data_IF_526077783980
#
_entry.id   IF_526077783980
#
_cell.length_a   1.000
_cell.length_b   1.000
_cell.length_c   1.000
_cell.angle_alpha   90.00
_cell.angle_beta   90.00
_cell.angle_gamma   90.00
#
_symmetry.space_group_name_H-M   'P 1'
#
loop_
_entity.id
_entity.type
_entity.pdbx_description
1 polymer ?
#
# COMPACT_ATOMS: atom_id res chain seq x y z
N UNK A 1 -5.60 65.28 20.36
CA UNK A 1 -3.90 64.36 20.65
C UNK A 1 -4.64 63.03 20.31
N UNK A 2 -4.12 62.29 18.70
CA UNK A 2 -4.51 61.23 18.48
C UNK A 2 -4.80 60.59 18.11
N UNK A 3 -5.18 60.14 16.35
CA UNK A 3 -5.68 59.71 15.80
C UNK A 3 -5.03 57.74 16.08
N UNK A 4 -6.13 56.90 15.87
CA UNK A 4 -6.04 55.66 14.73
C UNK A 4 -6.72 55.01 14.60
N UNK A 5 -7.46 54.97 13.32
CA UNK A 5 -6.60 53.29 12.32
C UNK A 5 -7.67 52.83 12.37
N UNK A 6 -8.38 52.53 11.28
CA UNK A 6 -8.55 51.22 10.45
C UNK A 6 -9.52 50.49 10.70
N UNK A 7 -10.77 50.09 10.19
CA UNK A 7 -11.08 49.55 9.04
C UNK A 7 -10.91 47.53 9.53
N UNK A 8 -12.04 46.99 9.79
CA UNK A 8 -12.59 46.09 8.36
C UNK A 8 -13.76 45.32 8.61
N UNK A 9 -15.31 45.60 7.78
CA UNK A 9 -16.15 45.03 7.81
C UNK A 9 -16.19 43.34 7.66
N UNK A 10 -16.96 42.47 7.81
CA UNK A 10 -17.64 41.32 7.58
C UNK A 10 -16.59 40.05 8.35
N UNK A 11 -17.93 39.69 9.03
CA UNK A 11 -17.65 37.97 9.10
C UNK A 11 -19.45 37.10 9.60
N UNK A 12 -20.25 38.31 9.35
CA UNK A 12 -21.75 37.81 9.56
C UNK A 12 -22.31 36.80 8.16
N UNK A 13 -21.45 35.36 7.92
CA UNK A 13 -21.58 34.01 6.94
C UNK A 13 -20.87 33.20 7.45
N UNK A 14 -20.86 32.21 8.31
CA UNK A 14 -20.91 30.94 8.87
C UNK A 14 -21.99 30.68 9.95
N UNK A 15 -23.40 31.03 9.18
CA UNK A 15 -24.39 29.81 10.46
C UNK A 15 -24.88 28.99 8.77
N UNK A 16 -24.55 27.54 9.09
CA UNK A 16 -24.68 26.54 7.58
C UNK A 16 -24.00 25.96 7.16
N UNK A 17 -22.92 24.94 7.73
CA UNK A 17 -23.11 24.04 7.06
C UNK A 17 -22.15 22.99 8.46
N UNK A 18 -22.49 21.57 8.37
CA UNK A 18 -22.45 20.44 9.33
C UNK A 18 -23.10 20.64 10.51
N UNK A 19 -24.36 20.81 10.78
CA UNK A 19 -25.15 19.87 11.53
C UNK A 19 -26.01 18.56 10.77
N UNK A 20 -24.74 17.82 10.55
CA UNK A 20 -25.76 16.93 10.37
C UNK A 20 -24.19 15.84 11.06
N UNK A 21 -23.98 15.46 12.19
CA UNK A 21 -25.26 14.87 12.96
C UNK A 21 -25.84 13.65 11.81
N UNK A 22 -25.31 12.75 11.31
CA UNK A 22 -25.44 11.68 10.98
C UNK A 22 -24.84 11.04 11.91
N UNK A 23 -25.55 10.53 12.60
CA UNK A 23 -24.59 9.64 13.86
C UNK A 23 -23.71 8.62 13.06
N UNK A 24 -22.38 8.82 13.04
CA UNK A 24 -21.65 7.60 13.10
C UNK A 24 -21.70 6.18 13.70
N UNK A 25 -22.85 5.98 13.20
CA UNK A 25 -22.56 4.44 13.88
C UNK A 25 -21.10 4.13 12.86
N UNK A 26 -20.47 3.38 13.85
CA UNK A 26 -19.30 2.87 13.79
C UNK A 26 -19.26 1.51 13.05
N UNK A 27 -19.81 1.88 12.09
CA UNK A 27 -19.85 0.70 10.57
C UNK A 27 -17.81 0.49 10.45
N UNK A 28 -17.93 -0.39 11.36
CA UNK A 28 -16.42 -0.80 11.24
C UNK A 28 -16.19 -1.74 10.27
N UNK A 29 -16.34 -0.78 8.38
CA UNK A 29 -16.82 -1.04 7.10
C UNK A 29 -15.02 -1.93 6.86
N UNK A 30 -15.14 -3.41 6.66
CA UNK A 30 -13.90 -3.54 6.10
C UNK A 30 -13.68 -3.81 4.49
N UNK A 31 -12.74 -2.98 4.37
CA UNK A 31 -12.24 -2.97 2.85
C UNK A 31 -11.66 -3.93 2.26
N UNK A 32 -11.60 -4.77 1.27
CA UNK A 32 -11.40 -6.45 0.43
C UNK A 32 -10.79 -5.45 -0.31
N UNK A 33 -9.40 -5.40 -1.02
CA UNK A 33 -8.79 -4.99 -1.66
C UNK A 33 -8.95 -6.45 -3.04
N UNK A 34 -9.70 -6.35 -3.46
CA UNK A 34 -9.80 -7.83 -4.80
C UNK A 34 -9.84 -7.35 -5.98
N UNK A 35 -9.48 -6.15 -6.20
CA UNK A 35 -9.32 -6.12 -8.40
C UNK A 35 -7.70 -6.05 -7.85
N UNK A 36 -7.42 -7.02 -8.52
CA UNK A 36 -5.75 -6.63 -8.45
C UNK A 36 -5.09 -7.21 -10.45
N UNK A 37 -4.19 -6.16 -10.30
CA UNK A 37 -3.66 -5.91 -11.28
C UNK A 37 -2.21 -5.64 -11.94
N UNK A 38 -1.87 -6.47 -12.81
CA UNK A 38 -0.37 -6.10 -12.44
C UNK A 38 0.61 -5.44 -13.36
N UNK A 39 1.47 -4.74 -12.86
CA UNK A 39 2.10 -3.62 -13.70
C UNK A 39 2.83 -4.13 -14.91
N UNK A 40 2.81 -3.40 -15.82
CA UNK A 40 3.62 -3.48 -17.14
C UNK A 40 5.09 -3.25 -16.74
N UNK A 41 5.93 -4.43 -17.57
CA UNK A 41 7.52 -4.12 -17.07
C UNK A 41 7.94 -3.52 -17.90
N UNK A 42 8.51 -2.64 -18.04
CA UNK A 42 9.86 -1.81 -18.98
C UNK A 42 10.63 -1.79 -18.93
N UNK A 43 12.29 -2.24 -18.95
CA UNK A 43 13.32 -2.25 -18.54
C UNK A 43 13.10 -1.73 -16.78
N UNK A 44 13.28 -0.84 -16.59
CA UNK A 44 13.41 -0.25 -14.95
C UNK A 44 11.95 0.82 -14.42
N UNK A 45 10.98 0.85 -15.38
CA UNK A 45 10.09 1.44 -15.19
C UNK A 45 8.71 0.12 -14.93
N UNK A 46 8.12 0.29 -14.57
CA UNK A 46 6.73 0.07 -14.01
C UNK A 46 5.59 0.70 -14.32
N UNK A 47 4.34 0.48 -15.32
CA UNK A 47 3.26 1.20 -15.77
C UNK A 47 2.25 0.58 -15.23
N UNK A 48 1.18 0.84 -14.86
CA UNK A 48 -0.31 0.33 -14.55
C UNK A 48 -1.33 1.93 -14.81
N UNK A 49 -2.08 2.07 -15.32
CA UNK A 49 -2.88 3.01 -15.91
C UNK A 49 -2.13 4.79 -15.57
N UNK A 50 -2.36 5.57 -14.48
CA UNK A 50 -1.98 6.76 -13.94
C UNK A 50 -0.75 6.38 -13.34
N UNK A 51 -0.51 5.45 -12.72
CA UNK A 51 0.84 5.48 -11.85
C UNK A 51 2.33 4.86 -12.46
N UNK A 52 3.21 5.08 -12.29
CA UNK A 52 4.38 4.81 -12.90
C UNK A 52 5.55 4.70 -11.51
N UNK A 53 6.35 3.57 -11.91
CA UNK A 53 7.20 3.00 -10.60
C UNK A 53 8.60 2.78 -11.35
N UNK A 54 9.85 3.97 -11.03
CA UNK A 54 10.52 4.08 -11.71
C UNK A 54 11.47 3.01 -10.60
N UNK A 55 12.76 2.23 -10.82
CA UNK A 55 13.63 1.77 -10.17
C UNK A 55 14.89 2.22 -10.67
N UNK A 56 15.60 2.87 -9.97
CA UNK A 56 17.30 3.11 -10.20
C UNK A 56 18.09 2.32 -9.58
N UNK A 57 19.21 2.63 -10.56
CA UNK A 57 20.76 1.91 -10.16
C UNK A 57 21.52 1.78 -8.71
N UNK A 58 20.16 2.73 -7.60
CA UNK A 58 20.67 2.71 -5.87
C UNK A 58 19.93 2.31 -4.78
N UNK A 59 19.09 1.35 -5.73
CA UNK A 59 17.45 0.65 -4.95
C UNK A 59 16.84 1.68 -4.41
N UNK A 60 16.51 3.05 -5.37
CA UNK A 60 15.43 4.17 -5.01
C UNK A 60 14.40 4.15 -6.03
N UNK A 61 13.27 3.42 -5.75
CA UNK A 61 11.86 3.47 -5.94
C UNK A 61 11.05 4.73 -5.80
N UNK A 62 11.17 5.56 -7.28
CA UNK A 62 10.58 6.30 -7.53
C UNK A 62 8.77 6.35 -7.90
N UNK A 63 8.10 6.91 -7.00
CA UNK A 63 6.98 6.22 -7.60
C UNK A 63 6.41 7.72 -8.10
N UNK A 64 5.19 7.66 -9.16
CA UNK A 64 4.93 8.81 -9.68
C UNK A 64 3.14 8.64 -10.13
N UNK A 65 2.49 9.43 -9.79
CA UNK A 65 1.24 9.48 -10.11
C UNK A 65 0.78 10.54 -10.98
N UNK A 66 0.09 10.62 -12.47
CA UNK A 66 -0.02 11.40 -13.47
C UNK A 66 0.86 12.41 -14.09
N UNK A 67 2.41 11.92 -13.79
CA UNK A 67 3.50 12.26 -14.33
C UNK A 67 3.78 13.12 -13.21
N UNK A 68 4.02 13.50 -11.84
CA UNK A 68 3.90 13.97 -10.83
C UNK A 68 4.58 12.93 -9.46
N UNK A 69 5.99 12.81 -8.93
CA UNK A 69 6.67 12.15 -8.43
C UNK A 69 5.65 12.13 -7.28
N UNK A 70 5.21 11.21 -6.27
CA UNK A 70 4.36 11.05 -5.32
C UNK A 70 5.63 11.11 -4.05
N UNK A 71 6.47 10.41 -4.13
CA UNK A 71 7.90 9.58 -3.36
C UNK A 71 8.96 9.32 -3.89
N UNK A 72 9.96 9.17 -3.27
CA UNK A 72 11.34 8.56 -3.68
C UNK A 72 11.59 7.46 -2.32
N UNK A 73 11.54 6.32 -2.29
CA UNK A 73 11.61 5.26 -1.47
C UNK A 73 13.04 4.74 -1.51
N UNK A 74 13.73 5.08 -0.76
CA UNK A 74 15.24 4.31 -0.83
C UNK A 74 15.00 2.88 0.23
N UNK A 75 15.02 1.82 -0.93
CA UNK A 75 14.65 0.37 -0.31
C UNK A 75 16.26 -0.34 0.66
N UNK A 76 15.48 -0.49 1.94
CA UNK A 76 16.73 -0.29 2.76
C UNK A 76 17.65 -2.22 3.14
N UNK A 77 17.64 -2.30 1.30
CA UNK A 77 18.58 -3.48 1.48
C UNK A 77 19.01 -3.38 0.16
N UNK A 78 20.46 -3.42 -0.18
CA UNK A 78 20.58 -3.65 -1.58
C UNK A 78 20.30 -4.92 -2.34
N UNK A 79 19.16 -4.55 -2.77
CA UNK A 79 18.53 -5.87 -4.24
C UNK A 79 19.48 -6.61 -5.44
N UNK A 80 19.98 -7.38 -4.89
CA UNK A 80 20.87 -8.01 -6.05
C UNK A 80 20.32 -9.46 -6.64
N UNK A 81 19.17 -9.42 -7.28
CA UNK A 81 18.10 -10.03 -7.99
C UNK A 81 17.32 -9.77 -9.08
N UNK A 82 16.43 -10.53 -9.91
CA UNK A 82 16.61 -10.22 -11.66
C UNK A 82 15.38 -9.12 -11.90
N UNK A 83 14.95 -8.87 -10.56
CA UNK A 83 13.81 -7.71 -10.98
C UNK A 83 12.63 -7.48 -9.84
N UNK A 84 11.75 -7.26 -10.30
CA UNK A 84 10.33 -6.72 -9.55
C UNK A 84 9.36 -7.44 -10.14
N UNK A 85 8.19 -7.92 -9.56
CA UNK A 85 6.91 -7.83 -9.72
C UNK A 85 5.99 -7.41 -8.78
N UNK A 86 5.65 -6.29 -9.47
CA UNK A 86 4.13 -5.22 -9.04
C UNK A 86 2.81 -5.33 -9.34
N UNK A 87 1.97 -5.44 -8.10
CA UNK A 87 0.94 -5.42 -8.53
C UNK A 87 0.12 -4.17 -7.74
N UNK A 88 -1.35 -3.59 -7.96
CA UNK A 88 -2.07 -3.05 -7.57
C UNK A 88 -3.48 -3.83 -7.18
N UNK A 89 -3.71 -3.28 -5.55
CA UNK A 89 -5.01 -4.14 -5.07
C UNK A 89 -5.94 -3.06 -5.12
N UNK A 90 -6.91 -3.15 -5.77
CA UNK A 90 -7.90 -1.95 -5.37
C UNK A 90 -9.01 -2.59 -5.18
N UNK A 91 -10.37 -1.86 -4.24
CA UNK A 91 -11.19 -2.56 -3.78
C UNK A 91 -12.11 -1.24 -4.87
N UNK A 92 -13.76 -1.86 -5.98
CA UNK A 92 -14.47 -1.15 -6.68
C UNK A 92 -15.41 -0.11 -5.82
N UNK A 93 -15.66 -0.30 -4.68
CA UNK A 93 -16.34 0.49 -3.93
C UNK A 93 -15.31 2.03 -3.08
N UNK A 94 -14.56 1.70 -3.36
CA UNK A 94 -13.49 2.56 -2.45
C UNK A 94 -12.00 2.90 -3.06
N UNK A 95 -12.39 3.18 -4.28
CA UNK A 95 -11.20 3.33 -5.81
C UNK A 95 -10.03 4.87 -5.17
N UNK A 96 -10.30 5.46 -4.40
CA UNK A 96 -9.70 6.51 -3.83
C UNK A 96 -8.29 5.85 -3.28
N UNK A 97 -8.80 4.35 -2.21
CA UNK A 97 -7.71 3.94 -2.15
C UNK A 97 -6.87 2.10 -2.84
N UNK A 98 -5.68 2.45 -2.30
CA UNK A 98 -5.01 1.12 -3.27
C UNK A 98 -4.07 1.07 -2.71
N UNK A 99 -3.67 -0.09 -2.40
CA UNK A 99 -2.38 -0.94 -2.10
C UNK A 99 -1.44 -1.31 -3.32
N UNK A 100 -0.19 -0.75 -3.30
CA UNK A 100 0.80 -1.50 -4.56
C UNK A 100 1.70 -2.21 -3.82
N UNK A 101 2.00 -3.16 -3.87
CA UNK A 101 2.63 -4.57 -3.73
C UNK A 101 4.02 -4.95 -4.42
N UNK A 102 5.13 -4.81 -3.92
CA UNK A 102 6.50 -4.71 -4.88
C UNK A 102 6.90 -5.86 -4.13
N UNK A 103 6.93 -7.39 -5.05
CA UNK A 103 7.49 -8.56 -4.94
C UNK A 103 9.03 -8.72 -5.58
N UNK A 104 10.19 -8.74 -4.81
CA UNK A 104 11.63 -9.05 -5.31
C UNK A 104 11.29 -10.34 -6.03
N UNK A 105 11.88 -10.75 -6.81
CA UNK A 105 12.13 -12.18 -7.39
C UNK A 105 13.53 -12.62 -7.24
N UNK A 106 13.89 -12.74 -5.96
CA UNK A 106 15.74 -12.89 -5.57
C UNK A 106 15.63 -13.90 -5.26
N UNK A 107 17.08 -14.66 -5.21
CA UNK A 107 17.61 -16.57 -5.04
C UNK A 107 16.83 -16.63 -3.63
N UNK A 108 17.46 -15.99 -2.50
CA UNK A 108 16.89 -16.21 -1.11
C UNK A 108 17.38 -14.67 -0.48
N UNK A 109 16.75 -14.60 0.77
CA UNK A 109 17.55 -13.74 1.99
C UNK A 109 17.34 -12.02 1.92
N UNK A 110 16.21 -11.85 1.26
CA UNK A 110 15.87 -10.43 1.03
C UNK A 110 14.59 -9.89 1.63
N UNK A 111 14.26 -8.83 1.72
CA UNK A 111 13.03 -8.28 2.19
C UNK A 111 12.42 -8.67 0.58
N UNK A 112 11.37 -9.45 0.84
CA UNK A 112 10.31 -9.96 -0.19
C UNK A 112 9.35 -9.48 -0.75
N UNK A 113 8.84 -8.66 -0.10
CA UNK A 113 7.43 -7.76 -0.23
C UNK A 113 8.06 -6.36 0.40
N UNK A 114 7.33 -5.48 -0.71
CA UNK A 114 6.90 -4.17 0.17
C UNK A 114 5.91 -3.64 -0.18
N UNK A 115 5.19 -2.98 0.96
CA UNK A 115 3.80 -2.57 0.76
C UNK A 115 3.46 -1.13 1.14
N UNK A 116 3.27 -0.33 -0.55
CA UNK A 116 2.41 0.86 0.23
C UNK A 116 0.89 1.08 0.11
N UNK A 117 0.82 1.55 0.90
CA UNK A 117 -1.03 2.02 0.91
C UNK A 117 -0.97 3.62 0.60
N UNK A 118 -1.64 3.57 -0.54
CA UNK A 118 -1.95 5.16 -0.89
C UNK A 118 -3.48 5.27 -0.48
N UNK A 119 -4.05 6.60 -0.29
CA UNK A 119 -5.22 7.32 0.33
C UNK A 119 -5.09 8.41 -0.67
N UNK A 120 -6.36 8.62 -1.52
CA UNK A 120 -6.55 10.30 -2.07
C UNK A 120 -4.96 10.63 -3.11
N UNK A 121 -4.36 9.40 -3.49
CA UNK A 121 -2.91 9.54 -4.34
C UNK A 121 -1.79 9.92 -3.10
N UNK A 122 -1.90 9.64 -2.09
CA UNK A 122 -0.79 10.03 -1.09
C UNK A 122 -0.66 8.88 -0.50
N UNK A 123 1.06 8.54 0.36
CA UNK A 123 1.31 7.86 0.80
C UNK A 123 0.69 7.61 1.70
N UNK A 124 -0.07 7.09 2.75
CA UNK A 124 -0.61 6.57 4.37
C UNK A 124 0.15 5.81 4.76
N UNK A 125 0.45 4.45 4.09
CA UNK A 125 1.52 3.65 5.27
C UNK A 125 2.57 2.85 4.40
N UNK A 126 4.02 2.54 4.52
CA UNK A 126 4.82 2.10 3.97
C UNK A 126 5.68 0.92 4.28
N UNK A 127 5.79 0.35 4.48
CA UNK A 127 6.85 -1.14 5.06
C UNK A 127 7.03 -2.50 4.71
N UNK A 128 8.12 -2.83 5.00
CA UNK A 128 8.64 -4.65 4.34
C UNK A 128 8.30 -5.27 4.99
N UNK A 129 7.82 -6.32 4.44
CA UNK A 129 7.25 -8.11 4.73
C UNK A 129 8.34 -8.75 4.18
N UNK A 130 9.18 -9.64 5.18
CA UNK A 130 10.50 -10.33 4.69
C UNK A 130 9.54 -11.98 4.68
N UNK A 131 8.70 -12.04 5.60
CA UNK A 131 7.70 -13.35 5.70
C UNK A 131 6.25 -13.16 5.75
N UNK A 132 5.80 -14.78 5.65
CA UNK A 132 6.31 -15.47 4.74
C UNK A 132 6.10 -15.38 3.20
N UNK A 133 6.60 -16.43 2.75
CA UNK A 133 7.04 -16.53 1.35
C UNK A 133 5.82 -17.54 0.70
N UNK A 134 5.92 -17.30 -0.77
CA UNK A 134 5.02 -18.15 -1.63
C UNK A 134 6.61 -18.80 -2.43
N UNK A 135 6.60 -20.19 -3.04
CA UNK A 135 6.93 -20.27 -4.13
C UNK A 135 6.55 -19.85 -5.58
N UNK A 136 7.51 -18.36 -5.99
CA UNK A 136 6.82 -17.75 -7.06
C UNK A 136 7.55 -18.64 -8.20
N UNK A 137 7.86 -19.81 -8.48
CA UNK A 137 8.22 -20.25 -9.63
C UNK A 137 6.57 -20.99 -9.98
N UNK A 138 6.02 -21.43 -9.13
CA UNK A 138 4.69 -21.41 -9.19
C UNK A 138 3.42 -21.47 -8.50
N UNK A 139 3.43 -20.65 -7.91
CA UNK A 139 2.29 -19.80 -7.08
C UNK A 139 2.35 -17.87 -7.74
N UNK A 140 1.35 -17.11 -8.00
CA UNK A 140 1.05 -15.77 -8.05
C UNK A 140 0.92 -14.97 -6.67
N UNK A 141 1.42 -13.76 -6.38
CA UNK A 141 0.97 -13.25 -5.51
C UNK A 141 -0.26 -13.40 -5.15
N UNK A 142 -1.32 -13.03 -6.15
CA UNK A 142 -2.39 -12.97 -5.55
C UNK A 142 -3.30 -14.23 -4.70
N UNK A 143 -2.78 -15.59 -5.26
CA UNK A 143 -3.30 -16.73 -4.65
C UNK A 143 -2.59 -17.18 -3.43
N UNK A 144 -1.69 -16.21 -3.25
CA UNK A 144 -1.28 -16.14 -1.93
C UNK A 144 -1.38 -14.94 -0.65
N UNK A 145 -1.91 -13.89 -1.20
CA UNK A 145 -2.20 -12.81 -0.54
C UNK A 145 -2.53 -11.66 -0.74
N UNK A 146 -3.82 -12.46 0.54
CA UNK A 146 -5.23 -11.60 0.65
C UNK A 146 -4.76 -9.92 1.66
N UNK A 147 -5.55 -9.47 1.09
CA UNK A 147 -5.25 -7.57 1.49
C UNK A 147 -6.48 -7.28 2.29
N UNK A 148 -7.01 -6.74 3.29
CA UNK A 148 -7.85 -5.81 4.02
C UNK A 148 -7.58 -4.70 4.77
N UNK A 149 -8.56 -4.04 4.77
CA UNK A 149 -8.54 -2.91 5.79
C UNK A 149 -9.68 -2.93 6.65
N UNK A 150 -9.50 -2.83 8.27
CA UNK A 150 -10.99 -2.72 8.98
C UNK A 150 -9.94 -1.88 10.18
N UNK A 151 -11.15 -1.09 10.53
CA UNK A 151 -10.69 0.01 11.80
C UNK A 151 -9.72 0.42 11.72
N UNK A 152 -8.90 1.27 10.64
CA UNK A 152 -7.73 1.43 10.42
C UNK A 152 -6.48 1.06 10.12
N UNK A 153 -6.36 -0.89 10.40
CA UNK A 153 -5.34 -1.74 10.51
C UNK A 153 -5.51 -2.42 8.97
N UNK A 154 -4.69 -1.92 8.79
CA UNK A 154 -3.85 -2.97 7.26
C UNK A 154 -4.04 -4.42 7.58
N UNK A 155 -4.22 -5.62 7.38
CA UNK A 155 -4.08 -6.52 7.14
C UNK A 155 -3.49 -7.44 5.78
N UNK A 156 -3.04 -8.23 6.31
CA UNK A 156 -2.22 -8.75 5.06
C UNK A 156 -2.35 -10.42 5.70
N UNK A 157 -2.91 -11.13 4.65
CA UNK A 157 -3.63 -12.76 5.05
C UNK A 157 -2.57 -13.54 4.14
N UNK A 158 -1.63 -14.61 4.58
CA UNK A 158 -0.92 -15.25 3.73
C UNK A 158 -1.43 -16.95 3.98
N UNK A 159 -1.33 -17.13 2.47
CA UNK A 159 -2.80 -18.44 2.39
C UNK A 159 -1.12 -19.40 3.07
N UNK A 160 -1.48 -20.63 3.88
CA UNK A 160 -0.43 -21.35 4.42
C UNK A 160 -0.20 -22.81 3.33
N UNK A 161 -0.92 -23.18 2.57
CA UNK A 161 -1.21 -24.23 1.57
C UNK A 161 0.66 -23.55 0.49
N UNK A 162 0.45 -22.22 0.39
CA UNK A 162 0.84 -21.88 -0.56
C UNK A 162 2.52 -21.12 -0.08
N UNK A 163 2.81 -21.47 0.99
CA UNK A 163 4.11 -20.94 1.46
C UNK A 163 5.18 -21.61 1.41
N UNK A 164 6.05 -21.51 0.44
CA UNK A 164 7.42 -22.05 0.35
C UNK A 164 7.96 -22.94 1.33
N UNK A 165 8.40 -24.01 0.90
CA UNK A 165 9.50 -24.81 2.03
C UNK A 165 10.26 -24.42 3.04
N UNK A 166 10.93 -23.26 2.21
CA UNK A 166 12.31 -22.56 2.64
C UNK A 166 11.68 -21.07 3.22
N UNK A 167 10.65 -20.62 3.22
CA UNK A 167 10.37 -19.29 3.82
C UNK A 167 9.84 -19.59 5.63
N UNK A 168 10.55 -18.82 6.44
CA UNK A 168 10.63 -19.12 7.76
C UNK A 168 9.96 -18.21 8.36
N UNK A 169 8.14 -18.73 8.61
CA UNK A 169 7.74 -18.23 9.22
C UNK A 169 7.77 -17.52 11.11
N UNK A 170 7.86 -16.33 10.71
CA UNK A 170 7.60 -15.68 12.42
C UNK A 170 7.12 -15.79 13.37
N UNK A 171 7.68 -16.42 14.11
CA UNK A 171 6.87 -17.04 15.85
C UNK A 171 5.65 -16.01 16.47
N UNK A 172 5.77 -14.57 15.98
CA UNK A 172 5.13 -13.63 16.50
C UNK A 172 3.86 -12.78 15.65
N UNK A 173 3.88 -13.55 14.13
CA UNK A 173 2.82 -13.74 13.62
C UNK A 173 1.48 -14.44 13.83
N UNK A 174 0.63 -14.08 14.32
CA UNK A 174 -0.89 -14.79 14.24
C UNK A 174 -1.27 -15.58 13.25
N UNK A 175 -1.93 -16.87 13.43
CA UNK A 175 -2.44 -17.50 12.68
C UNK A 175 -3.68 -18.70 12.75
N UNK A 176 -4.05 -19.25 12.22
CA UNK A 176 -5.59 -19.74 12.47
C UNK A 176 -4.87 -20.90 11.23
N UNK A 177 -6.53 -22.31 11.07
CA UNK A 177 -6.42 -23.29 10.47
C UNK A 177 -5.18 -23.09 8.90
N UNK A 178 -5.58 -21.90 8.25
CA UNK A 178 -5.30 -21.85 6.54
C UNK A 178 -4.49 -20.76 6.24
N UNK A 179 -4.24 -19.62 7.59
CA UNK A 179 -3.23 -18.64 7.34
C UNK A 179 -2.66 -18.21 8.47
N UNK A 180 -1.91 -17.07 7.76
CA UNK A 180 -1.00 -16.18 8.84
C UNK A 180 -1.10 -14.66 8.84
N UNK A 181 -1.10 -14.45 9.38
CA UNK A 181 -1.25 -12.99 9.61
C UNK A 181 -0.35 -11.77 10.00
N UNK A 182 -0.51 -10.71 9.05
CA UNK A 182 0.21 -9.44 9.54
C UNK A 182 -0.55 -8.11 9.96
N UNK A 183 -0.12 -7.99 11.10
CA UNK A 183 -1.13 -6.78 10.99
C UNK A 183 -0.18 -5.29 11.20
N UNK A 184 -0.68 -4.08 10.47
CA UNK A 184 0.00 -2.87 10.63
C UNK A 184 -1.14 -2.09 10.59
#
# INVERSE_FOLDING_TARGET
MKYNFFFIALFSAFLNCFSQNQTMKNNLETIYFNEISRFEEDNSSYTLENINIVINNTNVLTLKKVNKVISNISLDTNYEGPGFQIYSYKNKQHSNTEVIVIEATADIGVAWYYIILLDNGSIIKQFYVKEPRHNSDSIDIKDFLEIYCSNRQLTLKFRKKHIATYSIIPKSLKRDKNFIYLYK
#
